data_IF_992875328004
#
_entry.id   IF_992875328004
#
_cell.length_a   1.000
_cell.length_b   1.000
_cell.length_c   1.000
_cell.angle_alpha   90.00
_cell.angle_beta   90.00
_cell.angle_gamma   90.00
#
_symmetry.space_group_name_H-M   'P 1'
#
loop_
_entity.id
_entity.type
_entity.pdbx_description
1 polymer ?
#
# COMPACT_ATOMS: atom_id res chain seq x y z
N UNK A 1 -3.04 -18.93 4.09
CA UNK A 1 -2.56 -18.89 2.80
C UNK A 1 -1.45 -18.04 2.85
N UNK A 2 -0.24 -18.03 3.38
CA UNK A 2 0.77 -16.69 3.38
C UNK A 2 0.80 -16.26 2.33
N UNK A 3 0.91 -17.03 1.07
CA UNK A 3 0.72 -15.78 -0.48
C UNK A 3 -0.10 -14.94 -0.22
N UNK A 4 -1.10 -15.04 0.37
CA UNK A 4 -1.89 -13.50 0.03
C UNK A 4 -1.71 -12.34 0.99
N UNK A 5 -1.32 -12.71 1.77
CA UNK A 5 -0.68 -11.56 2.68
C UNK A 5 0.29 -10.48 1.86
N UNK A 6 0.08 -9.01 2.47
CA UNK A 6 1.40 -7.83 2.14
C UNK A 6 2.50 -8.04 2.00
N UNK A 7 3.74 -8.21 1.54
CA UNK A 7 5.13 -8.32 1.77
C UNK A 7 5.78 -7.87 2.82
N UNK A 8 5.13 -6.42 3.13
CA UNK A 8 5.69 -5.71 4.43
C UNK A 8 5.20 -6.93 5.74
N UNK A 9 3.39 -7.49 5.83
CA UNK A 9 3.31 -8.07 6.98
C UNK A 9 3.99 -9.24 6.74
N UNK A 10 4.59 -9.99 6.08
CA UNK A 10 5.63 -10.89 5.77
C UNK A 10 6.97 -10.74 6.35
N UNK A 11 7.31 -9.77 5.47
CA UNK A 11 8.71 -9.13 6.35
C UNK A 11 8.60 -8.91 7.82
N UNK A 12 7.52 -8.58 8.73
CA UNK A 12 7.64 -8.25 10.06
C UNK A 12 7.24 -9.43 10.30
N UNK A 13 6.51 -10.46 9.89
CA UNK A 13 6.63 -11.73 10.94
C UNK A 13 7.96 -12.51 10.79
N UNK A 14 8.44 -12.13 9.64
CA UNK A 14 9.68 -12.88 9.81
C UNK A 14 10.71 -12.49 10.51
N UNK A 15 10.94 -11.19 10.72
CA UNK A 15 11.17 -10.50 11.98
C UNK A 15 11.00 -10.47 12.96
N UNK A 16 9.92 -10.53 13.41
CA UNK A 16 9.05 -10.36 14.87
C UNK A 16 8.63 -11.52 15.51
N UNK A 17 8.32 -13.02 14.77
CA UNK A 17 8.04 -13.72 15.38
C UNK A 17 8.89 -15.12 15.62
N UNK A 18 10.36 -14.88 15.68
CA UNK A 18 11.64 -16.12 16.32
C UNK A 18 11.32 -16.26 17.59
N UNK A 19 10.87 -16.71 17.95
CA UNK A 19 10.74 -17.17 19.40
C UNK A 19 9.18 -17.80 19.59
N UNK A 20 10.08 -18.82 19.95
CA UNK A 20 9.03 -20.25 20.79
C UNK A 20 8.00 -21.02 20.18
N UNK A 21 7.17 -21.06 20.01
CA UNK A 21 6.11 -21.63 19.38
C UNK A 21 5.88 -20.99 17.77
N UNK A 22 6.42 -20.05 17.28
CA UNK A 22 6.31 -19.05 16.20
C UNK A 22 7.30 -18.78 15.50
N UNK A 23 8.31 -19.94 16.15
CA UNK A 23 10.10 -19.50 15.14
C UNK A 23 9.83 -20.24 13.61
N UNK A 24 8.74 -21.33 13.54
CA UNK A 24 8.34 -22.16 12.45
C UNK A 24 7.53 -21.28 11.02
N UNK A 25 7.32 -20.15 12.04
CA UNK A 25 6.13 -19.04 10.94
C UNK A 25 6.98 -18.23 10.56
N UNK A 26 7.96 -17.75 10.83
CA UNK A 26 9.40 -16.52 10.46
C UNK A 26 10.01 -17.62 9.48
N UNK A 27 10.02 -18.99 9.93
CA UNK A 27 11.35 -19.73 8.91
C UNK A 27 10.06 -20.12 7.73
N UNK A 28 9.03 -20.39 7.44
CA UNK A 28 8.50 -20.43 6.06
C UNK A 28 7.80 -18.80 5.92
N UNK A 29 8.00 -17.58 6.15
CA UNK A 29 8.39 -16.58 5.61
C UNK A 29 9.64 -16.42 5.00
N UNK A 30 10.31 -16.21 5.65
CA UNK A 30 11.89 -16.71 5.03
C UNK A 30 11.39 -17.67 3.80
N UNK A 31 11.40 -18.66 3.50
CA UNK A 31 11.21 -19.27 2.30
C UNK A 31 10.37 -18.96 1.51
N UNK A 32 9.21 -18.07 1.56
CA UNK A 32 8.25 -17.10 0.66
C UNK A 32 8.85 -16.21 0.26
N UNK A 33 9.67 -15.67 1.19
CA UNK A 33 10.32 -13.99 0.77
C UNK A 33 11.55 -14.41 -0.07
N UNK A 34 12.13 -15.45 -0.43
CA UNK A 34 13.47 -15.91 -0.96
C UNK A 34 12.48 -16.10 -2.24
N UNK A 35 11.35 -17.11 -2.41
CA UNK A 35 10.73 -17.85 -4.10
C UNK A 35 10.78 -16.71 -4.95
N UNK A 36 10.99 -17.26 -5.99
CA UNK A 36 11.14 -16.32 -6.91
C UNK A 36 10.11 -15.68 -7.64
N UNK A 37 8.83 -16.83 -7.21
CA UNK A 37 7.42 -16.26 -7.78
C UNK A 37 6.93 -15.16 -7.36
N UNK A 38 7.46 -15.30 -5.61
CA UNK A 38 6.99 -14.37 -4.98
C UNK A 38 7.46 -12.98 -5.16
N UNK A 39 8.78 -12.65 -5.33
CA UNK A 39 9.78 -11.79 -5.72
C UNK A 39 8.64 -11.35 -6.48
N UNK A 40 8.40 -11.49 -8.05
CA UNK A 40 7.88 -11.26 -8.91
C UNK A 40 6.34 -10.14 -8.34
N UNK A 41 5.73 -11.19 -7.48
CA UNK A 41 4.45 -10.53 -6.86
C UNK A 41 5.12 -9.12 -5.86
N UNK A 42 6.15 -9.07 -5.16
CA UNK A 42 6.25 -7.55 -4.36
C UNK A 42 6.60 -7.05 -5.74
N UNK A 43 6.96 -7.08 -6.48
CA UNK A 43 6.96 -5.89 -8.03
C UNK A 43 5.91 -5.77 -8.81
N UNK A 44 4.79 -6.51 -8.44
CA UNK A 44 3.51 -5.97 -8.34
C UNK A 44 2.91 -5.18 -7.92
N UNK A 45 2.88 -5.80 -6.62
CA UNK A 45 2.79 -4.75 -5.10
C UNK A 45 3.32 -3.64 -5.13
N UNK A 46 4.63 -3.35 -5.43
CA UNK A 46 4.96 -1.94 -5.30
C UNK A 46 4.60 -1.19 -6.47
N UNK A 47 4.10 -1.73 -7.65
CA UNK A 47 3.74 -1.26 -9.00
C UNK A 47 2.45 -0.47 -8.78
N UNK A 48 1.39 -2.01 -7.99
CA UNK A 48 0.10 -1.03 -7.31
C UNK A 48 -0.09 0.07 -6.45
N UNK A 49 1.05 0.20 -5.31
CA UNK A 49 1.51 0.85 -4.34
C UNK A 49 1.57 2.81 -4.67
N UNK A 50 2.18 2.34 -6.10
CA UNK A 50 3.03 3.31 -6.83
C UNK A 50 1.52 4.18 -7.44
N UNK A 51 0.67 3.54 -8.24
CA UNK A 51 -0.14 3.82 -8.84
C UNK A 51 -1.08 4.17 -8.28
N UNK A 52 -1.23 3.65 -6.95
CA UNK A 52 -2.63 4.24 -6.38
C UNK A 52 -2.45 5.82 -5.14
N UNK A 53 -1.28 5.60 -5.28
CA UNK A 53 -0.47 7.11 -4.23
C UNK A 53 -0.31 7.79 -5.40
N UNK A 54 -0.31 7.79 -6.62
CA UNK A 54 -0.84 8.46 -7.95
C UNK A 54 -2.28 9.05 -7.74
N UNK A 55 -2.95 7.72 -7.94
CA UNK A 55 -4.37 8.43 -8.16
C UNK A 55 -5.00 9.00 -6.98
N UNK A 56 -4.62 8.87 -5.47
CA UNK A 56 -5.04 9.61 -4.33
C UNK A 56 -4.91 11.06 -4.51
N UNK A 57 -3.70 11.39 -4.85
CA UNK A 57 -2.49 12.57 -5.20
C UNK A 57 -3.64 13.25 -5.86
N UNK A 58 -3.90 12.46 -7.42
CA UNK A 58 -4.95 13.42 -7.89
C UNK A 58 -6.33 13.88 -7.62
N UNK A 59 -6.95 12.46 -6.91
CA UNK A 59 -8.30 13.57 -6.51
C UNK A 59 -7.74 14.29 -5.08
N UNK A 60 -6.88 14.65 -4.29
CA UNK A 60 -7.06 15.06 -3.41
C UNK A 60 -6.86 16.50 -4.31
N UNK A 61 -6.06 16.54 -5.34
CA UNK A 61 -6.11 17.90 -6.01
C UNK A 61 -6.98 18.55 -6.85
N UNK A 62 -7.50 17.71 -7.55
CA UNK A 62 -8.90 17.58 -8.03
C UNK A 62 -10.23 18.36 -7.05
N UNK A 63 -10.23 17.58 -5.39
CA UNK A 63 -10.99 18.14 -4.87
C UNK A 63 -10.85 19.29 -4.04
N UNK A 64 -9.35 20.18 -3.69
CA UNK A 64 -8.98 21.40 -3.60
C UNK A 64 -9.22 22.07 -4.39
N UNK A 65 -9.13 21.85 -6.22
CA UNK A 65 -9.40 22.67 -6.85
C UNK A 65 -11.24 23.33 -7.05
N UNK A 66 -11.83 21.54 -6.80
CA UNK A 66 -12.71 22.07 -6.62
C UNK A 66 -13.82 22.89 -5.48
N UNK A 67 -13.16 22.65 -4.26
CA UNK A 67 -13.21 23.54 -3.22
C UNK A 67 -12.91 24.67 -3.28
N UNK A 68 -11.82 25.38 -3.91
CA UNK A 68 -11.46 26.18 -4.07
C UNK A 68 -12.48 27.27 -5.70
N UNK A 69 -12.68 26.24 -6.62
CA UNK A 69 -14.05 27.24 -7.66
C UNK A 69 -15.62 27.47 -7.25
N UNK A 70 -15.19 26.25 -6.41
CA UNK A 70 -16.94 26.53 -5.24
C UNK A 70 -16.81 27.47 -4.22
N UNK A 71 -16.03 28.29 -3.57
CA UNK A 71 -15.78 29.16 -3.03
C UNK A 71 -15.66 30.13 -3.58
N UNK A 72 -14.92 30.21 -4.81
CA UNK A 72 -15.28 31.93 -5.53
C UNK A 72 -16.48 31.79 -6.60
N UNK A 73 -17.19 30.80 -6.81
CA UNK A 73 -18.76 31.04 -6.82
C UNK A 73 -19.47 31.28 -6.60
N UNK A 74 -19.34 30.93 -4.85
CA UNK A 74 -20.06 31.28 -3.61
C UNK A 74 -19.62 32.82 -3.58
N UNK A 75 -18.45 33.40 -3.50
CA UNK A 75 -18.36 34.69 -3.10
C UNK A 75 -18.30 35.72 -4.42
N UNK A 76 -18.58 35.60 -5.81
CA UNK A 76 -18.46 36.69 -6.62
C UNK A 76 -19.64 36.55 -7.29
N UNK A 77 -20.60 35.64 -6.89
CA UNK A 77 -21.95 35.69 -7.63
C UNK A 77 -22.66 37.27 -7.29
N UNK A 78 -22.54 38.29 -8.12
CA UNK A 78 -23.06 39.80 -8.00
C UNK A 78 -24.81 39.43 -8.13
N UNK A 79 -25.31 39.85 -7.22
CA UNK A 79 -26.85 40.35 -7.24
C UNK A 79 -27.25 40.34 -8.49
#
# INVERSE_FOLDING_TARGET
MLGTLPSTYLKWVSKNLRAHNFEDWAKLTDQVLDNAVYRDWIEWELAENVLNENRRKTDLASDVISSTKLWWLQTHQEP
#
